data_IF_332781787941
#
_entry.id   IF_332781787941
#
_cell.length_a   1.000
_cell.length_b   1.000
_cell.length_c   1.000
_cell.angle_alpha   90.00
_cell.angle_beta   90.00
_cell.angle_gamma   90.00
#
_symmetry.space_group_name_H-M   'P 1'
#
loop_
_entity.id
_entity.type
_entity.pdbx_description
1 polymer ?
#
# COMPACT_ATOMS: atom_id res chain seq x y z
N UNK A 1 -25.12 3.25 0.75
CA UNK A 1 -24.02 3.34 2.11
C UNK A 1 -23.45 1.98 2.86
N UNK A 2 -24.64 1.84 3.56
CA UNK A 2 -24.65 0.83 4.33
C UNK A 2 -23.71 -0.60 4.32
N UNK A 3 -23.88 -1.50 2.75
CA UNK A 3 -23.86 -2.28 2.24
C UNK A 3 -22.09 -2.36 1.79
N UNK A 4 -21.89 -1.31 1.32
CA UNK A 4 -20.27 -0.94 0.98
C UNK A 4 -20.03 -0.68 2.10
N UNK A 5 -19.97 0.13 3.53
CA UNK A 5 -19.18 0.00 4.69
C UNK A 5 -18.81 -1.64 4.99
N UNK A 6 -20.18 -2.55 4.70
CA UNK A 6 -20.07 -3.85 5.70
C UNK A 6 -19.40 -4.88 4.47
N UNK A 7 -19.29 -4.25 3.26
CA UNK A 7 -17.87 -5.18 2.47
C UNK A 7 -16.92 -4.84 2.82
N UNK A 8 -16.28 -2.95 2.76
CA UNK A 8 -15.31 -3.05 3.49
C UNK A 8 -14.64 -3.22 5.03
N UNK A 9 -15.62 -3.76 6.24
CA UNK A 9 -15.65 -4.37 7.16
C UNK A 9 -14.80 -5.71 7.42
N UNK A 10 -15.87 -6.25 6.67
CA UNK A 10 -15.40 -7.86 6.10
C UNK A 10 -14.07 -7.43 5.88
N UNK A 11 -13.58 -7.18 4.55
CA UNK A 11 -12.18 -7.23 3.70
C UNK A 11 -11.67 -6.71 4.75
N UNK A 12 -11.45 -5.83 5.19
CA UNK A 12 -10.36 -5.36 6.38
C UNK A 12 -10.73 -6.74 7.13
N UNK A 13 -11.22 -7.51 8.00
CA UNK A 13 -11.10 -8.20 8.83
C UNK A 13 -10.62 -9.43 8.16
N UNK A 14 -10.60 -10.05 7.05
CA UNK A 14 -9.92 -10.70 6.39
C UNK A 14 -8.38 -10.07 6.00
N UNK A 15 -8.33 -9.22 5.57
CA UNK A 15 -6.68 -8.98 5.65
C UNK A 15 -6.34 -8.63 7.08
N UNK A 16 -6.81 -8.23 7.96
CA UNK A 16 -5.95 -9.18 9.79
C UNK A 16 -5.96 -10.09 9.81
N UNK A 17 -6.60 -11.47 9.68
CA UNK A 17 -6.65 -12.38 9.90
C UNK A 17 -5.64 -13.04 8.57
N UNK A 18 -5.68 -12.86 7.83
CA UNK A 18 -4.41 -12.75 7.12
C UNK A 18 -3.04 -12.46 7.04
N UNK A 19 -2.61 -11.42 8.01
CA UNK A 19 -1.77 -10.30 8.74
C UNK A 19 -1.60 -10.00 7.53
N UNK A 20 -1.83 -9.38 6.47
CA UNK A 20 -2.21 -8.82 5.00
C UNK A 20 -2.09 -6.85 5.93
N UNK A 21 -1.09 -6.37 5.80
CA UNK A 21 -0.63 -4.61 6.37
C UNK A 21 -1.87 -4.13 4.77
N UNK A 22 -2.47 -3.29 5.52
CA UNK A 22 -3.30 -2.17 4.40
C UNK A 22 -2.80 -1.60 3.65
N UNK A 23 -1.70 -1.53 3.98
CA UNK A 23 -0.92 -0.36 2.99
C UNK A 23 0.08 -1.56 2.03
N UNK A 24 -0.23 -2.94 2.15
CA UNK A 24 0.65 -3.69 0.82
C UNK A 24 -1.10 -3.48 0.18
N UNK A 25 -0.70 -3.50 -1.28
CA UNK A 25 -2.05 -3.15 -1.96
C UNK A 25 -2.18 -4.90 -2.49
N UNK A 26 -3.37 -5.61 -2.69
CA UNK A 26 -3.60 -6.83 -3.07
C UNK A 26 -4.11 -6.66 -4.50
N UNK A 27 -4.24 -8.05 -5.26
CA UNK A 27 -5.18 -7.96 -6.78
C UNK A 27 -6.41 -7.65 -6.76
N UNK A 28 -7.24 -8.32 -5.80
CA UNK A 28 -8.59 -8.56 -6.30
C UNK A 28 -9.16 -8.99 -5.10
N UNK A 29 -10.42 -7.64 -4.53
CA UNK A 29 -11.77 -8.24 -4.10
C UNK A 29 -13.27 -8.68 -4.71
N UNK A 30 -13.37 -10.06 -4.42
CA UNK A 30 -14.43 -10.37 -5.22
C UNK A 30 -16.27 -10.11 -4.48
N UNK A 31 -16.99 -10.13 -4.44
CA UNK A 31 -18.24 -10.19 -3.89
C UNK A 31 -19.43 -10.81 -4.42
N UNK A 32 -20.39 -11.73 -3.39
CA UNK A 32 -21.62 -12.11 -3.87
C UNK A 32 -22.82 -11.43 -4.24
N UNK A 33 -22.96 -10.11 -3.89
CA UNK A 33 -23.93 -9.00 -3.94
C UNK A 33 -23.14 -7.90 -5.44
N UNK A 34 -23.97 -7.79 -6.68
CA UNK A 34 -23.74 -6.98 -7.86
C UNK A 34 -24.34 -5.60 -7.59
N UNK A 35 -24.58 -5.17 -6.63
CA UNK A 35 -25.79 -3.73 -7.01
C UNK A 35 -24.54 -2.68 -6.36
N UNK A 36 -23.74 -2.57 -7.08
CA UNK A 36 -22.86 -1.46 -6.55
C UNK A 36 -22.57 -0.38 -7.86
N UNK A 37 -22.55 0.77 -7.70
CA UNK A 37 -21.97 1.81 -8.52
C UNK A 37 -20.76 1.86 -8.61
N UNK A 38 -20.32 2.20 -9.71
CA UNK A 38 -19.04 2.12 -9.75
C UNK A 38 -18.09 2.95 -8.89
N UNK A 39 -18.77 4.53 -8.75
CA UNK A 39 -18.34 4.94 -7.41
C UNK A 39 -17.79 3.93 -6.38
N UNK A 40 -19.09 3.61 -5.43
CA UNK A 40 -18.97 3.01 -4.56
C UNK A 40 -17.77 1.95 -4.60
N UNK A 41 -17.80 0.97 -5.54
CA UNK A 41 -17.02 0.37 -6.06
C UNK A 41 -15.29 0.78 -6.20
N UNK A 42 -14.86 1.84 -6.34
CA UNK A 42 -14.08 2.65 -6.28
C UNK A 42 -13.52 2.92 -4.52
N UNK A 43 -14.39 3.27 -3.99
CA UNK A 43 -14.63 3.67 -2.25
C UNK A 43 -14.15 2.51 -1.79
N UNK A 44 -14.34 0.96 -2.03
CA UNK A 44 -13.92 -0.38 -1.42
C UNK A 44 -12.93 -0.80 -2.02
N UNK A 45 -12.69 -0.05 -3.57
CA UNK A 45 -11.22 -0.81 -3.74
C UNK A 45 -9.99 0.51 -3.13
N UNK A 46 -10.30 1.41 -2.62
CA UNK A 46 -9.53 2.20 -1.64
C UNK A 46 -9.08 2.26 -0.82
N UNK A 47 -10.21 1.86 0.08
CA UNK A 47 -10.32 1.48 1.41
C UNK A 47 -9.21 0.04 2.01
N UNK A 48 -10.09 -0.59 0.80
CA UNK A 48 -8.98 -2.18 1.12
C UNK A 48 -7.83 -2.04 0.53
N UNK A 49 -7.06 -1.28 -0.22
CA UNK A 49 -5.77 -0.94 -1.51
C UNK A 49 -6.00 -2.61 -2.18
N UNK A 50 -6.96 -2.30 -2.59
CA UNK A 50 -7.36 -3.88 -3.76
C UNK A 50 -6.87 -3.05 -4.84
N UNK A 51 -6.58 -3.78 -6.52
CA UNK A 51 -6.24 -3.17 -7.52
C UNK A 51 -8.00 -2.87 -8.46
N UNK A 52 -8.94 -4.18 -8.42
CA UNK A 52 -9.77 -4.45 -8.75
C UNK A 52 -11.40 -4.61 -8.15
N UNK A 53 -12.36 -4.53 -7.88
CA UNK A 53 -13.23 -5.36 -6.95
C UNK A 53 -14.35 -6.16 -8.00
N UNK A 54 -14.89 -6.84 -7.57
CA UNK A 54 -15.34 -7.81 -8.75
C UNK A 54 -16.98 -8.59 -8.22
N UNK A 55 -17.36 -9.27 -8.94
CA UNK A 55 -18.50 -10.19 -8.24
C UNK A 55 -17.74 -11.59 -8.70
N UNK A 56 -18.68 -12.35 -7.78
CA UNK A 56 -18.60 -14.05 -7.98
C UNK A 56 -19.64 -14.51 -6.92
N UNK A 57 -20.29 -15.78 -7.71
CA UNK A 57 -20.98 -16.86 -6.87
C UNK A 57 -20.23 -17.95 -6.05
N UNK A 58 -19.25 -17.65 -6.24
CA UNK A 58 -17.80 -19.17 -5.67
C UNK A 58 -16.46 -18.69 -6.35
N UNK A 59 -15.48 -18.88 -5.81
CA UNK A 59 -14.22 -18.87 -5.61
C UNK A 59 -13.22 -19.98 -4.74
N UNK A 60 -12.60 -20.56 -5.94
CA UNK A 60 -11.81 -21.33 -5.81
C UNK A 60 -10.65 -21.04 -4.53
N UNK A 61 -10.62 -21.70 -3.48
CA UNK A 61 -9.54 -21.46 -2.13
C UNK A 61 -8.53 -21.22 -2.42
N UNK A 62 -7.60 -21.61 -3.35
CA UNK A 62 -6.56 -21.33 -3.88
C UNK A 62 -5.55 -20.20 -3.85
N UNK A 63 -5.06 -19.58 -3.00
CA UNK A 63 -4.69 -17.67 -2.74
C UNK A 63 -5.84 -16.73 -2.73
N UNK A 64 -7.39 -17.16 -2.23
CA UNK A 64 -8.27 -16.40 -1.52
C UNK A 64 -9.05 -17.03 -0.58
N UNK A 65 -9.02 -15.62 0.12
CA UNK A 65 -9.65 -15.97 2.07
C UNK A 65 -10.97 -15.53 2.01
N UNK A 66 -11.88 -15.95 2.14
CA UNK A 66 -12.75 -16.06 2.22
C UNK A 66 -13.52 -15.77 3.43
N UNK A 67 -15.31 -14.39 3.80
CA UNK A 67 -15.58 -14.28 5.03
C UNK A 67 -17.22 -14.24 4.48
N UNK A 68 -17.75 -14.51 5.40
CA UNK A 68 -19.38 -14.33 5.73
C UNK A 68 -20.34 -13.67 6.47
N UNK A 69 -20.91 -13.29 6.44
CA UNK A 69 -21.98 -12.35 7.00
C UNK A 69 -23.07 -12.22 7.07
N UNK A 70 -24.25 -13.07 7.31
CA UNK A 70 -25.81 -13.20 7.01
C UNK A 70 -25.62 -13.71 5.45
N UNK A 71 -26.45 -12.71 4.49
CA UNK A 71 -26.24 -12.63 2.85
C UNK A 71 -24.76 -12.39 2.55
N UNK A 72 -23.98 -12.10 3.15
CA UNK A 72 -22.85 -11.26 2.37
C UNK A 72 -21.78 -12.28 2.49
N UNK A 73 -20.81 -12.13 1.43
CA UNK A 73 -20.09 -12.74 1.09
C UNK A 73 -18.87 -12.22 0.23
N UNK A 74 -17.56 -12.32 1.07
CA UNK A 74 -16.16 -11.57 -0.09
C UNK A 74 -15.56 -12.61 0.26
N UNK A 75 -14.91 -12.40 -1.20
CA UNK A 75 -13.35 -13.10 -1.33
C UNK A 75 -11.97 -12.26 -1.13
N UNK A 76 -10.98 -12.62 -0.92
CA UNK A 76 -9.73 -11.79 -0.97
C UNK A 76 -8.98 -12.45 -1.58
N UNK A 77 -8.35 -12.12 -2.53
CA UNK A 77 -7.08 -12.58 -3.23
C UNK A 77 -5.68 -12.16 -2.31
N UNK A 78 -5.40 -12.80 -1.92
CA UNK A 78 -3.99 -12.91 -0.82
C UNK A 78 -2.75 -13.31 -1.17
N UNK A 79 -2.98 -13.32 -2.36
CA UNK A 79 -1.20 -13.69 -2.93
C UNK A 79 -0.91 -12.39 -3.82
N UNK A 80 0.39 -12.14 -3.32
CA UNK A 80 1.22 -10.93 -3.35
C UNK A 80 2.44 -11.00 -4.81
N UNK A 81 2.23 -10.80 -5.60
CA UNK A 81 3.05 -10.77 -6.32
C UNK A 81 4.40 -9.92 -6.49
N UNK A 82 5.16 -9.47 -7.29
CA UNK A 82 6.43 -9.23 -7.21
C UNK A 82 6.45 -7.49 -7.17
N UNK A 83 5.21 -7.46 -8.34
CA UNK A 83 4.99 -6.10 -8.32
C UNK A 83 4.16 -5.36 -7.34
N UNK A 84 3.08 -5.94 -6.63
CA UNK A 84 2.62 -5.52 -5.76
C UNK A 84 3.12 -5.81 -4.71
N UNK A 85 4.38 -6.60 -4.16
CA UNK A 85 5.06 -6.16 -2.72
C UNK A 85 5.92 -4.87 -3.13
N UNK A 86 6.48 -4.76 -4.37
CA UNK A 86 7.46 -3.16 -4.44
C UNK A 86 6.27 -2.18 -4.21
N UNK A 87 5.30 -1.99 -4.71
CA UNK A 87 4.13 -1.29 -4.67
C UNK A 87 4.08 -0.88 -3.10
N UNK A 88 3.79 -2.21 -2.15
CA UNK A 88 3.63 -1.97 -0.74
C UNK A 88 4.77 -1.20 0.00
N UNK A 89 6.09 -1.40 0.27
CA UNK A 89 7.12 -1.35 -0.03
C UNK A 89 7.78 0.54 -0.46
N UNK A 90 7.31 0.49 -1.43
CA UNK A 90 7.17 1.88 -1.73
C UNK A 90 6.41 2.99 -0.84
N UNK A 91 5.02 2.23 -0.89
CA UNK A 91 4.10 3.46 0.20
C UNK A 91 4.50 2.94 1.66
N UNK A 92 5.29 2.10 2.18
CA UNK A 92 5.98 2.19 3.49
C UNK A 92 6.95 3.31 3.61
N UNK A 93 7.75 3.19 2.45
CA UNK A 93 9.10 4.50 2.08
C UNK A 93 8.27 5.96 2.71
N UNK A 94 7.11 5.91 1.52
CA UNK A 94 6.77 7.33 1.60
C UNK A 94 5.81 7.72 2.78
N UNK A 95 5.41 6.53 3.87
CA UNK A 95 4.94 6.99 5.50
C UNK A 95 6.16 7.19 6.12
N UNK A 96 7.11 6.44 5.56
CA UNK A 96 8.19 7.15 6.82
C UNK A 96 8.97 8.13 6.44
N UNK A 97 9.05 8.69 4.93
CA UNK A 97 9.37 10.22 5.02
C UNK A 97 8.82 11.29 5.33
N UNK A 98 7.17 10.61 5.19
CA UNK A 98 6.42 11.50 5.78
C UNK A 98 6.23 11.53 7.47
N UNK A 99 6.48 10.70 7.89
CA UNK A 99 6.66 10.37 9.31
C UNK A 99 8.12 11.47 9.73
N UNK A 100 9.04 11.14 9.01
CA UNK A 100 10.48 12.01 9.13
C UNK A 100 10.20 13.47 9.10
N UNK A 101 9.57 13.83 8.18
CA UNK A 101 9.07 15.32 7.68
C UNK A 101 8.71 15.79 9.17
N UNK A 102 7.41 15.12 9.76
CA UNK A 102 6.83 15.75 10.40
C UNK A 102 7.90 15.66 11.82
N UNK A 103 8.29 14.66 12.16
CA UNK A 103 9.80 15.00 12.99
C UNK A 103 10.68 16.01 13.11
N UNK A 104 10.98 16.45 11.96
CA UNK A 104 11.86 17.40 11.70
C UNK A 104 11.43 18.86 11.89
N UNK A 105 9.50 19.07 12.04
CA UNK A 105 8.83 20.08 11.92
C UNK A 105 7.98 20.48 10.50
N UNK A 106 8.20 19.79 9.32
CA UNK A 106 8.32 20.72 8.33
C UNK A 106 7.03 20.64 8.12
N UNK A 107 6.44 21.11 7.17
CA UNK A 107 5.53 21.94 6.52
C UNK A 107 4.46 20.87 5.42
N UNK A 108 3.70 21.02 4.85
CA UNK A 108 2.79 20.23 4.33
C UNK A 108 3.23 20.80 2.89
N UNK A 109 3.65 22.29 2.76
CA UNK A 109 4.14 22.75 1.44
C UNK A 109 5.99 22.75 1.42
N UNK A 110 6.78 22.18 2.26
CA UNK A 110 8.20 22.05 2.15
C UNK A 110 8.64 21.45 1.52
N UNK A 111 9.47 21.61 0.03
CA UNK A 111 10.34 20.99 -0.63
C UNK A 111 11.42 19.80 0.25
N UNK A 112 11.76 18.92 -0.32
CA UNK A 112 12.56 18.14 0.10
C UNK A 112 13.42 17.35 -0.66
N UNK A 113 14.75 17.02 -0.44
CA UNK A 113 15.55 16.05 -0.67
C UNK A 113 15.51 15.14 -0.21
N UNK A 114 15.17 13.62 -0.96
CA UNK A 114 14.98 11.88 -0.31
C UNK A 114 16.60 11.35 -0.47
N UNK A 115 17.29 10.82 0.02
CA UNK A 115 18.52 10.23 0.31
C UNK A 115 18.31 8.93 0.74
N UNK A 116 18.62 8.19 0.18
CA UNK A 116 18.60 6.72 0.61
C UNK A 116 19.97 5.95 0.08
N UNK A 117 20.03 4.81 1.00
CA UNK A 117 20.59 3.56 1.04
C UNK A 117 19.95 1.90 0.86
N UNK A 118 20.84 1.88 -0.06
CA UNK A 118 19.85 0.03 -0.06
C UNK A 118 21.17 -1.48 -0.59
N UNK A 119 21.28 -2.10 0.06
CA UNK A 119 22.30 -2.87 -0.46
C UNK A 119 21.85 -4.00 -1.08
N UNK A 120 20.83 -4.31 -1.30
CA UNK A 120 19.96 -5.48 -2.38
C UNK A 120 19.38 -4.65 -3.96
N UNK A 121 19.62 -5.19 -4.98
CA UNK A 121 18.73 -4.62 -6.28
C UNK A 121 17.47 -4.41 -6.09
N UNK A 122 16.83 -5.65 -5.51
CA UNK A 122 15.27 -5.23 -5.08
C UNK A 122 14.94 -4.35 -4.87
N UNK A 123 15.25 -3.79 -3.60
CA UNK A 123 15.12 -2.71 -2.84
C UNK A 123 15.73 -1.60 -4.07
N UNK A 124 16.65 -1.59 -4.58
CA UNK A 124 17.03 -0.37 -5.26
C UNK A 124 16.04 -0.23 -6.44
N UNK A 125 15.50 -1.32 -6.66
CA UNK A 125 14.25 -1.67 -8.06
C UNK A 125 12.85 -0.74 -7.12
N UNK A 126 12.76 -0.99 -6.06
CA UNK A 126 11.55 -0.15 -5.55
C UNK A 126 11.51 1.42 -5.87
N UNK A 127 13.15 2.14 -5.32
CA UNK A 127 13.02 3.27 -5.51
C UNK A 127 12.45 3.81 -6.80
N UNK A 128 13.37 3.10 -8.03
CA UNK A 128 13.40 3.22 -9.20
C UNK A 128 11.88 3.38 -9.59
N UNK A 129 11.21 1.80 -9.77
CA UNK A 129 9.83 1.63 -10.30
C UNK A 129 9.14 2.51 -9.79
N UNK A 130 8.91 3.16 -8.95
CA UNK A 130 8.21 3.64 -7.75
C UNK A 130 8.50 5.26 -7.52
N UNK A 131 9.35 5.95 -8.26
CA UNK A 131 10.20 7.23 -8.29
C UNK A 131 9.03 8.43 -8.31
N UNK A 132 8.41 8.39 -9.33
CA UNK A 132 6.92 9.36 -9.53
C UNK A 132 6.14 9.45 -8.19
N UNK A 133 5.86 8.16 -7.92
CA UNK A 133 5.16 8.49 -6.66
C UNK A 133 5.60 8.69 -5.34
N UNK A 134 6.62 8.11 -5.18
CA UNK A 134 7.61 8.47 -3.82
C UNK A 134 8.03 10.01 -3.64
N UNK A 135 8.23 10.66 -5.01
CA UNK A 135 8.71 12.07 -5.17
C UNK A 135 7.26 13.04 -5.20
N UNK A 136 6.04 12.54 -5.99
CA UNK A 136 4.92 13.54 -6.30
C UNK A 136 4.33 13.46 -4.45
N UNK A 137 3.82 12.26 -3.71
CA UNK A 137 3.47 12.15 -2.29
C UNK A 137 4.31 12.80 -0.99
N UNK A 138 5.82 12.96 -1.61
CA UNK A 138 6.25 13.92 -0.26
C UNK A 138 7.00 14.77 -0.84
N UNK A 139 6.59 15.72 -1.87
CA UNK A 139 7.39 16.97 -2.44
C UNK A 139 8.85 16.84 -2.61
N UNK A 140 9.27 15.82 -3.16
CA UNK A 140 10.45 15.69 -2.93
C UNK A 140 11.13 16.17 -4.03
N UNK A 141 11.83 16.84 -4.49
CA UNK A 141 12.25 17.44 -5.59
C UNK A 141 13.82 16.40 -6.33
N UNK A 142 13.85 15.27 -5.39
CA UNK A 142 15.15 14.51 -6.10
C UNK A 142 14.99 13.26 -4.95
N UNK A 143 15.03 12.13 -5.73
CA UNK A 143 15.25 10.71 -4.80
C UNK A 143 16.71 10.39 -5.31
N UNK A 144 17.79 10.32 -4.15
CA UNK A 144 19.52 9.73 -4.47
C UNK A 144 19.61 8.76 -3.56
N UNK A 145 20.49 7.53 -4.34
CA UNK A 145 20.97 6.86 -3.92
C UNK A 145 22.31 7.47 -3.24
N UNK A 146 22.70 7.07 -2.04
CA UNK A 146 23.84 7.47 -1.81
C UNK A 146 24.61 6.39 -0.19
N UNK A 147 25.57 6.13 0.19
CA UNK A 147 25.98 5.43 1.23
C UNK A 147 25.34 6.09 2.56
N UNK A 148 24.86 5.94 3.41
CA UNK A 148 24.23 6.63 4.76
C UNK A 148 24.41 5.21 5.92
N UNK A 149 25.00 5.74 6.60
CA UNK A 149 25.21 4.66 8.02
C UNK A 149 23.94 4.20 8.68
N UNK A 150 22.93 5.00 8.91
CA UNK A 150 22.01 4.87 9.70
C UNK A 150 21.09 3.84 8.92
N UNK A 151 20.59 2.84 9.20
CA UNK A 151 19.43 2.33 8.17
C UNK A 151 18.14 1.65 9.73
N UNK A 152 17.09 1.45 8.74
CA UNK A 152 15.96 1.41 9.46
C UNK A 152 15.53 0.45 8.94
N UNK A 153 14.56 -0.50 9.13
CA UNK A 153 13.51 -1.75 8.51
C UNK A 153 12.55 -1.00 7.63
N UNK A 154 12.34 -1.26 7.03
CA UNK A 154 10.94 -0.82 5.85
C UNK A 154 10.44 -2.18 5.41
N UNK A 155 9.80 -3.22 5.64
CA UNK A 155 8.75 -4.43 5.66
C UNK A 155 10.09 -5.29 5.20
N UNK A 156 10.53 -5.73 6.08
CA UNK A 156 11.88 -6.58 6.69
C UNK A 156 13.08 -6.27 5.30
N UNK A 157 13.57 -5.24 4.99
CA UNK A 157 13.92 -4.58 4.05
C UNK A 157 14.93 -3.92 4.80
N UNK A 158 16.39 -3.92 4.86
CA UNK A 158 17.26 -2.94 5.80
C UNK A 158 17.50 -1.63 4.29
N UNK A 159 16.96 -0.26 5.16
CA UNK A 159 17.31 0.99 3.97
C UNK A 159 17.47 1.68 4.55
N UNK A 160 19.03 2.57 4.63
CA UNK A 160 18.66 4.17 5.03
C UNK A 160 18.02 4.95 4.38
N UNK A 161 17.18 5.85 5.01
CA UNK A 161 16.51 7.18 4.49
C UNK A 161 17.50 8.38 5.24
N UNK A 162 17.13 9.45 4.58
CA UNK A 162 17.16 10.44 5.13
C UNK A 162 16.54 11.67 4.26
N UNK A 163 16.17 12.54 5.44
CA UNK A 163 15.40 13.65 4.40
C UNK A 163 15.78 15.25 4.46
N UNK A 164 16.07 15.52 3.76
CA UNK A 164 16.57 17.45 3.85
C UNK A 164 15.63 18.64 3.61
N UNK A 165 15.51 18.93 4.02
CA UNK A 165 14.93 20.33 3.41
C UNK A 165 15.32 21.38 2.54
N UNK A 166 14.39 21.75 1.42
CA UNK A 166 14.88 22.72 0.66
C UNK A 166 14.66 24.34 1.31
N UNK A 167 15.69 25.38 1.36
CA UNK A 167 15.60 26.57 1.83
C UNK A 167 14.03 27.16 0.89
#
# INVERSE_FOLDING_TARGET
MVLARKMVEMGLSLRSEQKLKVRQPLAELRMNHERFSHELLAVIADELNVKKVGFAEAVEENGWAAKEDGKCKVWLNTVVDDQLKKEGVAREIIRTINQMRKEQGLTIGDKVVVKYSASDDWLVSVFVDFQDQISGSVLANSIEKTDLEQTLEIDGQKCGLLVEKIG
#
